data_IF_538972566786
#
_entry.id   IF_538972566786
#
_cell.length_a   1.000
_cell.length_b   1.000
_cell.length_c   1.000
_cell.angle_alpha   90.00
_cell.angle_beta   90.00
_cell.angle_gamma   90.00
#
_symmetry.space_group_name_H-M   'P 1'
#
loop_
_entity.id
_entity.type
_entity.pdbx_description
1 polymer ?
#
# COMPACT_ATOMS: atom_id res chain seq x y z
N UNK A 1 34.97 16.67 -8.57
CA UNK A 1 35.04 15.12 -7.62
C UNK A 1 33.16 14.43 -8.29
N UNK A 2 33.69 13.48 -8.85
CA UNK A 2 32.25 13.03 -9.33
C UNK A 2 31.40 12.27 -8.26
N UNK A 3 29.71 12.54 -8.07
CA UNK A 3 29.08 11.81 -7.26
C UNK A 3 28.09 10.46 -8.18
N UNK A 4 28.63 9.56 -7.19
CA UNK A 4 28.16 8.35 -7.54
C UNK A 4 26.80 8.24 -6.74
N UNK A 5 25.88 8.54 -8.02
CA UNK A 5 24.38 7.80 -7.55
C UNK A 5 24.53 6.60 -7.40
N UNK A 6 24.16 6.37 -6.19
CA UNK A 6 24.07 5.25 -5.31
C UNK A 6 22.73 4.35 -5.85
N UNK A 7 22.41 3.92 -6.63
CA UNK A 7 20.97 3.07 -7.05
C UNK A 7 20.36 3.02 -5.52
N UNK A 8 19.73 3.84 -5.58
CA UNK A 8 18.48 3.83 -4.32
C UNK A 8 18.02 2.34 -3.63
N UNK A 9 17.55 1.51 -3.12
CA UNK A 9 17.15 0.25 -3.09
C UNK A 9 16.48 0.10 -3.32
N UNK A 10 15.97 0.37 -4.41
CA UNK A 10 14.16 0.20 -4.17
C UNK A 10 13.81 -1.72 -3.92
N UNK A 11 13.29 -1.37 -2.50
CA UNK A 11 13.05 -2.02 -2.07
C UNK A 11 12.12 -3.11 -3.25
N UNK A 12 12.66 -4.82 -2.92
CA UNK A 12 12.35 -6.14 -3.59
C UNK A 12 10.50 -5.80 -4.17
N UNK A 13 10.48 -5.80 -5.59
CA UNK A 13 9.06 -4.96 -5.63
C UNK A 13 8.30 -6.08 -5.58
N UNK A 14 7.20 -6.02 -4.34
CA UNK A 14 6.16 -7.42 -4.22
C UNK A 14 6.07 -8.07 -5.52
N UNK A 15 6.76 -9.09 -5.79
CA UNK A 15 6.23 -10.10 -6.75
C UNK A 15 4.39 -10.13 -7.18
N UNK A 16 4.43 -9.01 -7.85
CA UNK A 16 2.81 -9.34 -8.38
C UNK A 16 2.85 -9.83 -9.15
N UNK A 17 1.30 -11.22 -8.78
CA UNK A 17 1.18 -12.36 -9.59
C UNK A 17 -0.02 -11.69 -10.77
N UNK A 18 -1.00 -11.30 -10.07
CA UNK A 18 -2.32 -11.10 -10.47
C UNK A 18 -2.79 -9.49 -10.31
N UNK A 19 -3.59 -8.65 -11.28
CA UNK A 19 -4.20 -7.32 -10.82
C UNK A 19 -5.71 -7.74 -10.71
N UNK A 20 -6.71 -7.46 -10.41
CA UNK A 20 -7.88 -7.63 -10.37
C UNK A 20 -8.93 -6.31 -10.50
N UNK A 21 -9.39 -5.31 -11.11
CA UNK A 21 -10.32 -4.66 -10.96
C UNK A 21 -11.41 -4.52 -9.55
N UNK A 22 -11.10 -3.77 -9.05
CA UNK A 22 -11.68 -3.53 -7.76
C UNK A 22 -13.72 -3.13 -8.14
N UNK A 23 -14.71 -3.70 -7.69
CA UNK A 23 -16.28 -3.10 -7.75
C UNK A 23 -16.28 -2.11 -7.24
N UNK A 24 -17.09 -1.19 -7.59
CA UNK A 24 -17.24 0.27 -7.30
C UNK A 24 -17.36 0.32 -5.78
N UNK A 25 -17.55 1.07 -4.78
CA UNK A 25 -18.28 1.74 -3.39
C UNK A 25 -17.50 0.75 -2.59
N UNK A 26 -16.27 0.44 -2.78
CA UNK A 26 -15.21 0.11 -1.84
C UNK A 26 -14.04 1.30 -1.69
N UNK A 27 -13.36 1.36 -0.17
CA UNK A 27 -12.83 2.22 0.11
C UNK A 27 -11.94 2.34 1.12
N UNK A 28 -10.46 2.61 1.01
CA UNK A 28 -9.90 2.10 2.23
C UNK A 28 -9.39 2.98 3.10
N UNK A 29 -9.55 2.84 4.58
CA UNK A 29 -9.32 3.60 5.54
C UNK A 29 -7.77 3.23 6.15
N UNK A 30 -6.90 4.33 6.35
CA UNK A 30 -5.66 4.35 6.92
C UNK A 30 -5.84 4.34 8.11
N UNK A 31 -5.43 3.32 9.39
CA UNK A 31 -5.04 3.48 10.35
C UNK A 31 -3.76 3.70 11.10
N UNK A 32 -3.67 3.94 12.18
CA UNK A 32 -2.51 3.64 12.64
C UNK A 32 -2.49 2.98 14.64
N UNK A 33 -1.60 2.17 14.95
CA UNK A 33 -1.58 1.76 16.13
C UNK A 33 -1.52 2.94 17.21
N UNK A 34 -2.50 2.88 18.48
CA UNK A 34 -2.33 3.61 19.70
C UNK A 34 -0.91 4.20 19.96
N UNK A 35 -0.86 5.47 19.66
CA UNK A 35 0.45 6.46 20.14
C UNK A 35 0.83 6.77 18.76
N UNK A 36 0.20 6.06 17.86
CA UNK A 36 1.02 6.78 16.81
C UNK A 36 0.03 7.81 16.34
N UNK A 37 0.93 9.39 15.84
CA UNK A 37 0.20 10.09 15.29
C UNK A 37 0.47 9.60 13.52
N UNK A 38 -1.16 10.39 13.30
CA UNK A 38 -1.06 10.67 11.78
C UNK A 38 -0.82 11.94 11.41
N UNK A 39 -1.06 12.80 11.73
CA UNK A 39 -0.75 13.85 10.95
C UNK A 39 0.83 13.68 10.11
N UNK A 40 0.20 14.11 8.92
CA UNK A 40 0.96 14.41 8.14
C UNK A 40 0.80 13.36 7.18
N UNK A 41 -0.11 11.89 6.98
CA UNK A 41 -0.59 10.71 6.33
C UNK A 41 -1.68 11.31 5.83
N UNK A 42 -1.86 11.59 4.80
CA UNK A 42 -2.63 11.48 3.57
C UNK A 42 -3.90 10.50 4.47
N UNK A 43 -5.05 10.66 4.07
CA UNK A 43 -6.29 9.83 4.13
C UNK A 43 -6.35 8.39 3.18
N UNK A 44 -6.99 6.97 3.31
CA UNK A 44 -7.00 6.43 2.75
C UNK A 44 -8.09 6.78 1.42
N UNK A 45 -8.15 6.02 0.42
CA UNK A 45 -9.36 6.69 -0.36
C UNK A 45 -9.97 5.47 -1.25
N UNK A 46 -10.83 5.49 -2.61
CA UNK A 46 -11.54 4.71 -2.93
C UNK A 46 -10.82 3.47 -3.77
N UNK A 47 -10.93 2.40 -3.35
CA UNK A 47 -9.79 0.96 -4.48
C UNK A 47 -10.51 1.08 -5.55
N UNK A 48 -9.72 0.95 -6.39
CA UNK A 48 -9.53 0.51 -7.88
C UNK A 48 -9.17 -0.63 -8.59
N UNK A 49 -8.33 -1.39 -7.23
CA UNK A 49 -8.31 -2.74 -7.79
C UNK A 49 -7.45 -3.33 -6.55
N UNK A 50 -7.22 -4.24 -7.07
CA UNK A 50 -6.39 -5.71 -6.13
C UNK A 50 -5.24 -6.15 -6.86
N UNK A 51 -4.48 -6.45 -5.82
CA UNK A 51 -3.00 -7.18 -6.77
C UNK A 51 -2.85 -8.57 -5.72
N UNK A 52 -2.35 -9.14 -6.13
CA UNK A 52 -1.90 -10.05 -5.28
C UNK A 52 -0.59 -10.19 -5.06
N UNK A 53 0.00 -10.27 -4.49
CA UNK A 53 1.71 -10.28 -3.79
C UNK A 53 1.77 -11.51 -3.46
N UNK A 54 3.05 -12.16 -3.78
CA UNK A 54 4.06 -13.26 -3.17
C UNK A 54 4.23 -12.21 -1.67
N UNK A 55 3.94 -13.42 -0.56
CA UNK A 55 4.38 -12.97 0.94
C UNK A 55 5.45 -14.18 1.19
N UNK A 56 6.55 -13.55 1.18
CA UNK A 56 8.32 -14.13 1.68
C UNK A 56 7.98 -14.49 2.88
N UNK A 57 6.97 -13.57 3.82
CA UNK A 57 6.87 -14.21 5.26
C UNK A 57 6.12 -15.60 5.39
N UNK A 58 6.02 -16.46 4.43
CA UNK A 58 4.96 -17.56 4.31
C UNK A 58 5.59 -18.10 3.39
N UNK A 59 5.49 -19.80 3.26
CA UNK A 59 6.26 -20.37 2.50
C UNK A 59 5.12 -20.79 1.52
N UNK A 60 5.10 -20.34 -0.05
CA UNK A 60 3.97 -20.47 -0.88
C UNK A 60 3.09 -19.37 -0.51
N UNK A 61 2.94 -18.94 0.25
CA UNK A 61 1.94 -17.71 0.62
C UNK A 61 1.74 -16.43 -0.20
N UNK A 62 0.35 -16.04 -0.88
CA UNK A 62 0.37 -14.95 -1.41
C UNK A 62 -0.81 -14.35 -0.85
N UNK A 63 -0.61 -12.43 -0.24
CA UNK A 63 -1.17 -11.68 0.15
C UNK A 63 -2.14 -11.09 -0.83
N UNK A 64 -3.67 -10.59 -0.77
CA UNK A 64 -4.52 -9.49 -1.69
C UNK A 64 -4.40 -8.35 -1.52
N UNK A 65 -3.60 -7.71 -1.74
CA UNK A 65 -3.71 -6.24 -1.10
C UNK A 65 -4.90 -5.38 -2.11
N UNK A 66 -5.00 -4.46 -1.54
CA UNK A 66 -6.10 -2.87 -1.92
C UNK A 66 -5.19 -2.30 -2.75
N UNK A 67 -5.45 -1.82 -3.73
CA UNK A 67 -4.95 -0.83 -4.42
C UNK A 67 -5.69 0.37 -4.69
N UNK A 68 -5.66 1.62 -3.94
CA UNK A 68 -6.50 3.08 -3.77
C UNK A 68 -5.91 3.94 -4.03
N UNK A 69 -6.75 4.82 -4.33
CA UNK A 69 -6.61 6.47 -4.77
C UNK A 69 -6.01 7.23 -3.84
N UNK A 70 -4.82 7.89 -3.54
CA UNK A 70 -4.91 8.65 -2.12
C UNK A 70 -3.74 9.99 -3.05
N UNK A 71 -4.53 10.65 -2.37
CA UNK A 71 -3.36 12.42 -2.79
C UNK A 71 -3.11 12.19 -4.59
N UNK A 72 -4.26 11.52 -5.40
CA UNK A 72 -4.12 11.82 -7.02
C UNK A 72 -3.20 10.63 -7.15
N UNK A 73 -2.79 9.67 -6.83
CA UNK A 73 -2.07 8.57 -6.95
C UNK A 73 -2.63 7.52 -6.24
N UNK A 74 -2.74 6.24 -7.48
CA UNK A 74 -2.50 4.63 -6.68
C UNK A 74 -1.92 4.49 -6.09
N UNK A 75 -1.77 3.74 -4.98
CA UNK A 75 -1.25 3.20 -4.02
C UNK A 75 -1.89 1.30 -3.54
N UNK A 76 -0.23 1.00 -3.16
CA UNK A 76 -0.43 -0.36 -2.96
C UNK A 76 -0.11 0.26 -1.04
N UNK A 77 -0.72 -0.92 -0.03
CA UNK A 77 0.10 -0.83 1.20
C UNK A 77 1.31 -0.51 1.82
N UNK A 78 1.83 -1.44 0.75
CA UNK A 78 3.97 -2.03 0.90
C UNK A 78 3.84 -0.50 0.83
N UNK A 79 3.57 0.23 -0.60
CA UNK A 79 3.99 1.40 -1.19
C UNK A 79 3.97 3.02 -0.07
N UNK A 80 2.49 2.76 0.29
CA UNK A 80 1.94 3.66 1.44
C UNK A 80 2.81 4.06 2.56
N UNK A 81 3.02 2.38 3.33
CA UNK A 81 4.27 2.31 4.25
C UNK A 81 5.14 2.78 4.31
N UNK A 82 6.13 2.54 3.00
CA UNK A 82 7.80 2.91 2.71
C UNK A 82 7.54 4.32 2.70
N UNK A 83 6.49 5.17 2.33
CA UNK A 83 6.29 6.92 1.70
C UNK A 83 5.60 7.16 3.38
N UNK A 84 5.15 6.87 4.01
CA UNK A 84 4.51 7.32 4.92
C UNK A 84 4.54 6.76 6.55
N UNK A 85 5.22 5.98 6.60
CA UNK A 85 5.44 5.39 8.12
C UNK A 85 5.10 3.79 7.83
N UNK A 86 5.81 2.71 8.32
CA UNK A 86 6.01 1.08 8.40
C UNK A 86 4.48 1.13 9.29
N UNK A 87 4.62 1.29 10.32
CA UNK A 87 3.31 1.33 11.22
C UNK A 87 1.94 1.22 11.14
N UNK A 88 1.80 1.44 9.86
CA UNK A 88 0.19 2.03 9.21
C UNK A 88 -0.41 0.69 8.71
N UNK A 89 -2.03 0.86 9.54
CA UNK A 89 -2.84 -0.16 8.88
C UNK A 89 -3.95 0.41 8.07
N UNK A 90 -4.19 -0.85 7.59
CA UNK A 90 -5.62 -0.71 6.33
C UNK A 90 -6.71 -1.64 6.51
N UNK A 91 -7.96 -0.59 6.35
CA UNK A 91 -8.82 -1.76 6.50
C UNK A 91 -9.87 -1.11 5.10
N UNK A 92 -10.34 -2.32 4.52
CA UNK A 92 -11.14 -1.96 3.65
C UNK A 92 -13.01 -1.66 3.63
N UNK A 93 -13.31 -1.14 3.73
CA UNK A 93 -14.85 -0.59 4.02
C UNK A 93 -15.96 -0.46 2.89
N UNK A 94 -17.12 -0.19 3.05
CA UNK A 94 -18.06 0.11 1.96
C UNK A 94 -17.95 1.98 1.91
N UNK A 95 -17.86 2.20 0.61
CA UNK A 95 -17.85 4.02 0.43
C UNK A 95 -19.43 3.71 1.05
N UNK A 96 -19.85 5.06 2.44
CA UNK A 96 -21.58 5.28 2.61
C UNK A 96 -21.68 6.40 1.86
#
# INVERSE_FOLDING_TARGET
MPFIMQPQPVPPAALISALVPAAGGLRVEVTAPAGVGLSGVPGGGVVVGWVLVADDETTGGARVDPVFLSTGRAWTPDQYRATYGKRLGFVVGRER
#
